data_IF_117688773496
#
_entry.id   IF_117688773496
#
_cell.length_a   1.000
_cell.length_b   1.000
_cell.length_c   1.000
_cell.angle_alpha   90.00
_cell.angle_beta   90.00
_cell.angle_gamma   90.00
#
_symmetry.space_group_name_H-M   'P 1'
#
loop_
_entity.id
_entity.type
_entity.pdbx_description
1 polymer ?
#
# COMPACT_ATOMS: atom_id res chain seq x y z
N UNK A 1 16.97 -8.85 44.47
CA UNK A 1 15.53 -9.29 43.99
C UNK A 1 14.19 -8.41 43.68
N UNK A 2 14.27 -7.26 44.20
CA UNK A 2 12.88 -6.18 43.74
C UNK A 2 13.64 -5.11 42.50
N UNK A 3 14.74 -4.95 42.47
CA UNK A 3 15.32 -3.98 41.27
C UNK A 3 14.94 -4.71 39.92
N UNK A 4 15.01 -6.11 39.81
CA UNK A 4 14.59 -7.27 38.57
C UNK A 4 13.04 -7.04 38.07
N UNK A 5 12.09 -7.18 39.31
CA UNK A 5 10.57 -7.27 39.24
C UNK A 5 10.46 -5.56 38.64
N UNK A 6 10.76 -4.73 38.78
CA UNK A 6 10.75 -3.66 38.51
C UNK A 6 11.30 -3.27 37.11
N UNK A 7 12.01 -3.86 36.95
CA UNK A 7 12.48 -3.97 35.17
C UNK A 7 11.48 -4.70 34.47
N UNK A 8 10.91 -5.79 34.87
CA UNK A 8 10.40 -6.76 34.03
C UNK A 8 8.83 -6.12 34.08
N UNK A 9 8.57 -5.80 35.07
CA UNK A 9 7.35 -4.77 34.89
C UNK A 9 7.45 -3.83 33.52
N UNK A 10 8.24 -2.93 34.11
CA UNK A 10 8.59 -1.49 32.76
C UNK A 10 8.61 -2.66 31.69
N UNK A 11 9.29 -3.33 31.11
CA UNK A 11 9.57 -4.34 29.67
C UNK A 11 7.72 -4.21 29.25
N UNK A 12 7.41 -5.14 29.83
CA UNK A 12 6.13 -6.09 29.57
C UNK A 12 5.11 -4.53 29.11
N UNK A 13 5.58 -3.31 29.75
CA UNK A 13 4.69 -2.17 29.82
C UNK A 13 4.59 -1.64 28.56
N UNK A 14 6.37 -1.49 27.86
CA UNK A 14 6.58 -1.02 26.92
C UNK A 14 6.49 -1.89 25.66
N UNK A 15 5.84 -2.92 25.46
CA UNK A 15 5.99 -3.85 24.53
C UNK A 15 4.33 -3.60 24.75
N UNK A 16 3.63 -3.94 25.20
CA UNK A 16 2.15 -3.50 25.15
C UNK A 16 2.01 -2.30 24.53
N UNK A 17 2.48 -0.79 24.63
CA UNK A 17 2.53 0.22 24.25
C UNK A 17 2.76 -0.36 22.52
N UNK A 18 3.98 -0.39 22.36
CA UNK A 18 4.96 -0.96 21.49
C UNK A 18 3.49 -1.88 20.21
N UNK A 19 3.19 -2.79 20.58
CA UNK A 19 2.29 -3.68 20.23
C UNK A 19 0.72 -2.92 19.59
N UNK A 20 0.45 -1.76 20.69
CA UNK A 20 -0.75 -1.34 20.00
C UNK A 20 -0.60 -0.08 18.71
N UNK A 21 0.85 0.40 18.89
CA UNK A 21 0.90 1.35 17.87
C UNK A 21 1.37 0.77 16.47
N UNK A 22 2.15 -0.12 16.98
CA UNK A 22 2.44 -1.16 15.69
C UNK A 22 1.08 -1.75 15.04
N UNK A 23 0.14 -2.01 15.17
CA UNK A 23 -1.44 -2.71 14.94
C UNK A 23 -2.05 -0.95 14.26
N UNK A 24 -1.76 0.21 14.88
CA UNK A 24 -2.45 0.93 14.49
C UNK A 24 -2.18 1.30 13.30
N UNK A 25 -0.35 1.77 13.41
CA UNK A 25 0.33 1.69 12.19
C UNK A 25 -0.10 1.34 11.15
N UNK A 26 -0.20 -0.28 11.15
CA UNK A 26 -0.34 -1.23 10.16
C UNK A 26 -1.72 -1.34 9.65
N UNK A 27 -2.86 -0.83 10.40
CA UNK A 27 -4.21 -0.84 9.80
C UNK A 27 -4.34 0.55 8.86
N UNK A 28 -3.67 1.63 9.62
CA UNK A 28 -4.21 3.01 8.91
C UNK A 28 -2.75 3.19 7.94
N UNK A 29 -1.91 2.49 7.62
CA UNK A 29 -1.41 2.27 5.95
C UNK A 29 -1.42 1.34 5.26
N UNK A 30 -2.58 0.41 5.80
CA UNK A 30 -3.33 -0.25 5.01
C UNK A 30 -4.35 0.72 4.24
N UNK A 31 -5.51 0.95 4.91
CA UNK A 31 -6.44 2.09 4.32
C UNK A 31 -5.89 3.04 3.67
N UNK A 32 -4.78 3.72 3.69
CA UNK A 32 -4.19 5.11 2.91
C UNK A 32 -3.63 3.90 2.04
N UNK A 33 -3.24 2.60 1.62
CA UNK A 33 -2.96 1.83 0.33
C UNK A 33 -3.94 2.05 -0.28
N UNK A 34 -5.05 1.67 0.05
CA UNK A 34 -6.41 0.99 -0.29
C UNK A 34 -7.00 2.51 -1.23
N UNK A 35 -7.04 3.17 -0.37
CA UNK A 35 -7.27 4.73 -0.80
C UNK A 35 -6.36 5.34 -2.44
N UNK A 36 -4.66 5.45 -2.07
CA UNK A 36 -3.96 5.66 -2.86
C UNK A 36 -4.14 4.65 -4.45
N UNK A 37 -4.32 3.63 -4.27
CA UNK A 37 -4.96 2.72 -5.32
C UNK A 37 -5.77 3.34 -5.75
N UNK A 38 -7.25 3.35 -5.01
CA UNK A 38 -8.73 3.63 -6.09
C UNK A 38 -7.85 4.79 -6.52
N UNK A 39 -7.11 5.90 -5.94
CA UNK A 39 -7.39 7.37 -6.78
C UNK A 39 -6.39 6.87 -8.05
N UNK A 40 -5.05 5.78 -8.30
CA UNK A 40 -4.39 5.60 -9.03
C UNK A 40 -5.32 5.07 -10.25
N UNK A 41 -6.59 3.91 -9.92
CA UNK A 41 -6.84 3.74 -10.85
C UNK A 41 -8.36 4.72 -11.68
N UNK A 42 -8.31 5.38 -10.37
CA UNK A 42 -9.48 6.51 -11.80
C UNK A 42 -8.19 7.56 -12.16
N UNK A 43 -7.69 7.69 -11.56
CA UNK A 43 -6.40 8.64 -12.88
C UNK A 43 -5.91 8.06 -14.13
N UNK A 44 -5.59 6.61 -13.74
CA UNK A 44 -5.26 5.86 -15.13
C UNK A 44 -6.21 5.68 -15.84
N UNK A 45 -7.38 5.20 -15.27
CA UNK A 45 -8.90 5.24 -15.99
C UNK A 45 -9.03 6.42 -17.06
N UNK A 46 -8.99 7.84 -16.57
CA UNK A 46 -9.28 9.17 -17.14
C UNK A 46 -7.98 9.39 -18.00
N UNK A 47 -6.91 8.65 -17.96
CA UNK A 47 -5.84 9.25 -19.13
C UNK A 47 -5.67 8.02 -20.08
N UNK A 48 -6.54 7.10 -19.67
CA UNK A 48 -6.44 6.21 -21.06
C UNK A 48 -7.84 6.53 -21.86
N UNK A 49 -8.86 7.09 -21.02
CA UNK A 49 -10.10 7.60 -21.99
C UNK A 49 -9.76 8.92 -22.59
N UNK A 50 -8.33 9.59 -22.23
CA UNK A 50 -7.72 10.64 -23.20
C UNK A 50 -6.90 10.54 -24.22
N UNK A 51 -6.80 9.46 -24.52
CA UNK A 51 -5.33 8.49 -25.06
C UNK A 51 -6.47 8.24 -26.50
N UNK A 52 -5.74 8.76 -27.51
CA UNK A 52 -6.26 8.81 -29.04
C UNK A 52 -6.15 7.15 -29.33
N UNK A 53 -7.10 6.97 -30.52
CA UNK A 53 -7.31 5.23 -30.63
C UNK A 53 -6.21 5.06 -31.47
N UNK A 54 -5.08 5.92 -31.72
CA UNK A 54 -3.84 5.49 -33.09
C UNK A 54 -2.72 5.01 -31.79
N UNK A 55 -2.89 5.34 -30.46
CA UNK A 55 -1.75 4.98 -29.42
C UNK A 55 -1.83 3.89 -28.85
N UNK A 56 -3.48 3.29 -28.66
CA UNK A 56 -3.67 1.93 -28.25
C UNK A 56 -2.96 0.44 -29.10
N UNK A 57 -2.92 1.12 -30.63
CA UNK A 57 -2.44 0.43 -31.96
C UNK A 57 -0.52 0.26 -32.26
N UNK A 58 -0.04 0.61 -31.05
CA UNK A 58 1.52 0.49 -30.73
C UNK A 58 1.53 -0.97 -30.18
N UNK A 59 2.15 -1.78 -30.70
CA UNK A 59 2.69 -3.46 -29.60
C UNK A 59 2.56 -2.81 -28.22
N UNK A 60 3.50 -2.11 -27.74
CA UNK A 60 3.91 -1.47 -26.49
C UNK A 60 2.52 -1.24 -25.36
N UNK A 61 1.65 -0.23 -26.37
CA UNK A 61 0.95 0.69 -25.78
C UNK A 61 -0.64 -0.22 -25.11
N UNK A 62 -0.79 -1.56 -25.87
CA UNK A 62 -2.07 -2.15 -26.12
C UNK A 62 -2.40 -2.40 -24.40
N UNK A 63 -4.21 -1.92 -24.80
CA UNK A 63 -4.91 -1.86 -23.36
C UNK A 63 -4.70 -2.75 -22.51
N UNK A 64 -4.50 -3.80 -22.98
CA UNK A 64 -3.63 -5.11 -21.92
C UNK A 64 -2.63 -5.16 -21.38
N UNK A 65 -1.73 -4.59 -22.47
CA UNK A 65 -0.02 -4.93 -21.68
C UNK A 65 -0.05 -3.68 -20.28
N UNK A 66 -1.27 -2.57 -21.00
CA UNK A 66 -0.69 -1.31 -19.77
C UNK A 66 -1.74 -1.71 -18.40
N UNK A 67 -2.97 -2.17 -18.54
CA UNK A 67 -3.40 -3.51 -17.68
C UNK A 67 -2.33 -4.54 -16.79
N UNK A 68 -1.71 -4.80 -17.38
CA UNK A 68 -0.96 -6.29 -17.15
C UNK A 68 0.23 -5.49 -16.36
N UNK A 69 0.81 -4.43 -16.69
CA UNK A 69 1.78 -3.76 -15.82
C UNK A 69 1.49 -2.83 -14.95
N UNK A 70 -0.09 -1.91 -14.88
CA UNK A 70 -0.47 -1.60 -13.79
C UNK A 70 -0.52 -2.47 -12.45
N UNK A 71 -0.97 -3.62 -13.20
CA UNK A 71 -1.41 -4.80 -12.13
C UNK A 71 -0.04 -5.18 -11.66
N UNK A 72 0.85 -6.02 -12.12
CA UNK A 72 2.29 -5.35 -12.05
C UNK A 72 2.70 -5.04 -10.48
N UNK A 73 2.89 -3.25 -10.98
CA UNK A 73 2.93 -2.36 -10.27
C UNK A 73 2.23 -2.07 -8.55
N UNK A 74 1.07 -2.57 -9.10
CA UNK A 74 0.08 -2.24 -7.93
C UNK A 74 0.83 -3.31 -6.81
N UNK A 75 1.05 -4.54 -7.40
CA UNK A 75 1.16 -5.80 -6.66
C UNK A 75 2.57 -5.70 -6.00
N UNK A 76 3.18 -4.99 -6.98
CA UNK A 76 5.01 -4.48 -6.19
C UNK A 76 4.85 -3.64 -4.94
N UNK A 77 4.03 -2.64 -5.45
CA UNK A 77 3.21 -1.98 -4.05
C UNK A 77 2.54 -2.47 -3.14
N UNK A 78 2.30 -3.40 -3.13
CA UNK A 78 1.69 -4.35 -1.95
C UNK A 78 2.55 -5.60 -1.16
N UNK A 79 3.65 -5.47 -1.63
CA UNK A 79 5.02 -6.52 -0.34
C UNK A 79 5.76 -4.98 0.40
#
# INVERSE_FOLDING_TARGET
MSRVLYACGLMVLFSLIICFTTLLQSVLFSISGCALIKRLRMKAFSSMLRQEVGWFDRSGNNSGALCARLSTDANILQS
#
